data_IF_806375493335
#
_entry.id   IF_806375493335
#
_cell.length_a   1.000
_cell.length_b   1.000
_cell.length_c   1.000
_cell.angle_alpha   90.00
_cell.angle_beta   90.00
_cell.angle_gamma   90.00
#
_symmetry.space_group_name_H-M   'P 1'
#
loop_
_entity.id
_entity.type
_entity.pdbx_description
1 polymer ?
#
# COMPACT_ATOMS: atom_id res chain seq x y z
N UNK A 1 24.91 39.91 -43.53
CA UNK A 1 24.93 38.79 -43.25
C UNK A 1 23.93 38.29 -42.14
N UNK A 2 23.10 37.27 -42.31
CA UNK A 2 22.26 36.71 -40.87
C UNK A 2 22.65 35.62 -40.64
N UNK A 3 22.79 35.18 -39.47
CA UNK A 3 23.54 33.41 -38.81
C UNK A 3 21.99 33.41 -38.44
N UNK A 4 21.59 32.38 -39.30
CA UNK A 4 20.57 31.40 -38.37
C UNK A 4 20.87 30.72 -37.37
N UNK A 5 20.41 31.33 -36.17
CA UNK A 5 19.75 30.32 -34.96
C UNK A 5 19.61 28.96 -35.03
N UNK A 6 19.89 28.36 -34.73
CA UNK A 6 19.97 27.00 -34.88
C UNK A 6 18.98 26.30 -33.59
N UNK A 7 17.70 26.20 -33.37
CA UNK A 7 16.66 25.92 -32.71
C UNK A 7 17.16 24.60 -31.75
N UNK A 8 17.17 24.92 -30.78
CA UNK A 8 17.98 23.68 -29.65
C UNK A 8 16.40 22.39 -30.14
N UNK A 9 17.05 21.36 -30.77
CA UNK A 9 15.67 20.55 -30.53
C UNK A 9 15.42 19.85 -29.00
N UNK A 10 14.48 19.75 -28.57
CA UNK A 10 14.25 19.43 -27.11
C UNK A 10 14.00 17.80 -27.25
N UNK A 11 15.29 17.51 -26.94
CA UNK A 11 15.73 16.25 -26.92
C UNK A 11 14.91 15.62 -25.78
N UNK A 12 14.01 15.01 -26.33
CA UNK A 12 12.86 14.03 -25.60
C UNK A 12 12.66 12.92 -26.51
N UNK A 13 13.97 12.60 -26.55
CA UNK A 13 13.66 10.93 -27.49
C UNK A 13 12.67 10.31 -27.40
N UNK A 14 12.34 9.29 -28.15
CA UNK A 14 11.03 8.84 -28.42
C UNK A 14 11.44 7.38 -26.76
N UNK A 15 12.89 6.87 -26.91
CA UNK A 15 13.11 6.24 -25.95
C UNK A 15 13.24 6.74 -24.58
N UNK A 16 12.92 8.43 -24.16
CA UNK A 16 12.86 8.99 -22.74
C UNK A 16 11.56 9.00 -23.02
N UNK A 17 10.88 8.81 -23.56
CA UNK A 17 8.72 8.92 -23.60
C UNK A 17 8.69 7.70 -23.33
N UNK A 18 9.02 6.23 -23.70
CA UNK A 18 9.24 4.93 -23.87
C UNK A 18 9.46 4.56 -21.99
N UNK A 19 10.81 4.91 -21.84
CA UNK A 19 11.00 4.80 -20.67
C UNK A 19 9.69 5.53 -19.53
N UNK A 20 9.70 6.88 -19.54
CA UNK A 20 9.07 7.30 -18.87
C UNK A 20 7.25 6.66 -18.81
N UNK A 21 6.52 5.79 -19.91
CA UNK A 21 5.57 5.29 -20.26
C UNK A 21 5.59 3.78 -19.33
N UNK A 22 6.37 3.15 -19.50
CA UNK A 22 6.81 2.46 -18.83
C UNK A 22 6.77 1.98 -17.11
N UNK A 23 7.64 3.49 -16.28
CA UNK A 23 7.67 3.20 -15.58
C UNK A 23 6.15 3.75 -15.24
N UNK A 24 5.22 4.42 -15.59
CA UNK A 24 3.63 5.27 -14.96
C UNK A 24 2.95 4.05 -15.21
N UNK A 25 3.51 2.72 -16.10
CA UNK A 25 3.00 1.57 -16.40
C UNK A 25 2.76 0.51 -15.16
N UNK A 26 4.34 0.26 -14.66
CA UNK A 26 5.01 -0.36 -13.90
C UNK A 26 3.84 0.24 -12.21
N UNK A 27 3.92 1.54 -12.20
CA UNK A 27 2.93 1.78 -11.00
C UNK A 27 1.88 1.76 -11.08
N UNK A 28 0.82 1.84 -12.83
CA UNK A 28 -0.55 1.33 -12.43
C UNK A 28 -0.65 0.04 -12.19
N UNK A 29 0.13 -1.27 -13.04
CA UNK A 29 0.17 -2.37 -12.29
C UNK A 29 -0.29 -2.50 -10.88
N UNK A 30 1.15 -2.19 -9.98
CA UNK A 30 0.95 -2.39 -8.24
C UNK A 30 -0.17 -1.66 -8.20
N UNK A 31 -0.97 -0.78 -8.38
CA UNK A 31 -1.99 0.07 -8.11
C UNK A 31 -3.00 -1.30 -8.42
N UNK A 32 -3.14 -1.75 -9.69
CA UNK A 32 -4.45 -2.57 -10.17
C UNK A 32 -4.19 -3.93 -9.29
N UNK A 33 -2.99 -4.21 -8.79
CA UNK A 33 -2.58 -5.48 -8.25
C UNK A 33 -3.01 -5.15 -6.47
N UNK A 34 -2.98 -4.02 -6.19
CA UNK A 34 -3.56 -3.42 -4.59
C UNK A 34 -5.07 -3.71 -4.69
N UNK A 35 -5.55 -2.95 -5.47
CA UNK A 35 -7.17 -3.45 -6.30
C UNK A 35 -8.02 -4.49 -6.07
N UNK A 36 -7.42 -5.17 -6.84
CA UNK A 36 -7.35 -6.58 -6.96
C UNK A 36 -7.74 -7.69 -5.97
N UNK A 37 -6.31 -7.40 -5.36
CA UNK A 37 -6.11 -8.01 -4.21
C UNK A 37 -6.31 -7.69 -3.04
N UNK A 38 -6.90 -5.99 -2.86
CA UNK A 38 -6.77 -5.59 -1.91
C UNK A 38 -5.96 -5.55 -0.82
N UNK A 39 -4.58 -5.89 -1.05
CA UNK A 39 -3.87 -6.01 -0.50
C UNK A 39 -2.98 -4.57 -1.03
N UNK A 40 -2.94 -3.56 0.51
CA UNK A 40 -1.88 -2.87 0.63
C UNK A 40 -0.44 -3.10 0.23
N UNK A 41 -0.24 -2.83 -0.74
CA UNK A 41 1.74 -3.41 -1.17
C UNK A 41 2.23 -1.99 -0.31
N UNK A 42 2.07 -1.61 -0.07
CA UNK A 42 2.92 -0.31 0.87
C UNK A 42 1.77 -0.11 2.47
N UNK A 43 2.39 -0.77 3.20
CA UNK A 43 1.83 -1.06 4.55
C UNK A 43 2.77 -1.01 5.94
N UNK A 44 2.46 -0.22 6.55
CA UNK A 44 3.61 -0.52 7.68
C UNK A 44 2.95 -1.59 8.79
N UNK A 45 4.35 -2.33 8.63
CA UNK A 45 3.69 -3.81 10.09
C UNK A 45 4.26 -3.34 10.61
N UNK A 46 5.01 -2.37 11.30
CA UNK A 46 5.70 -2.09 12.73
C UNK A 46 4.36 -2.27 13.63
N UNK A 47 4.65 -2.56 15.19
CA UNK A 47 3.79 -2.49 16.56
C UNK A 47 3.59 -0.57 16.85
N UNK A 48 2.21 -0.54 16.77
CA UNK A 48 1.97 0.86 17.30
C UNK A 48 2.51 1.35 17.94
N UNK A 49 2.74 2.66 17.98
CA UNK A 49 3.57 3.26 19.27
C UNK A 49 2.84 3.77 20.58
N UNK A 50 1.41 3.89 20.38
CA UNK A 50 -0.28 3.97 20.95
C UNK A 50 -1.27 2.99 20.55
N UNK A 51 -1.78 2.63 21.88
CA UNK A 51 -3.13 2.12 21.19
C UNK A 51 -4.12 2.61 20.65
N UNK A 52 -4.22 1.90 19.57
CA UNK A 52 -5.42 2.28 18.70
C UNK A 52 -7.25 2.69 19.08
N UNK A 53 -7.61 3.67 18.67
CA UNK A 53 -8.70 3.90 18.71
C UNK A 53 -9.74 2.59 18.15
N UNK A 54 -11.03 2.81 18.58
CA UNK A 54 -12.23 1.15 18.29
C UNK A 54 -11.98 1.82 16.70
N UNK A 55 -12.38 3.11 16.28
CA UNK A 55 -12.81 3.42 14.50
C UNK A 55 -11.26 2.95 14.39
N UNK A 56 -10.07 3.49 14.38
CA UNK A 56 -8.34 3.22 14.27
C UNK A 56 -8.37 1.30 14.20
N UNK A 57 -9.03 1.00 14.92
CA UNK A 57 -8.45 -0.35 14.70
C UNK A 57 -9.59 -0.96 13.82
N UNK A 58 -10.46 -0.56 13.65
CA UNK A 58 -11.48 -1.39 12.43
C UNK A 58 -10.77 -1.11 11.19
N UNK A 59 -10.56 0.07 10.97
CA UNK A 59 -9.49 0.40 9.64
C UNK A 59 -8.37 0.03 9.61
N UNK A 60 -7.61 -0.57 9.98
CA UNK A 60 -6.33 -1.32 10.21
C UNK A 60 -6.68 -2.45 10.06
N UNK A 61 -7.67 -2.98 10.28
CA UNK A 61 -7.63 -4.87 10.13
C UNK A 61 -8.27 -4.76 8.87
N UNK A 62 -9.06 -3.92 8.51
CA UNK A 62 -9.59 -3.85 7.09
C UNK A 62 -8.74 -3.60 5.76
N UNK A 63 -7.24 -2.77 6.31
CA UNK A 63 -6.06 -2.43 5.28
C UNK A 63 -5.27 -3.74 5.46
N UNK A 64 -5.27 -4.18 6.56
CA UNK A 64 -4.43 -5.34 6.66
C UNK A 64 -4.91 -6.48 6.28
N UNK A 65 -5.89 -6.55 5.74
CA UNK A 65 -6.79 -7.86 5.62
C UNK A 65 -6.06 -9.42 5.21
N UNK A 66 -4.83 -8.98 4.38
CA UNK A 66 -4.52 -10.00 4.14
C UNK A 66 -3.11 -10.36 4.39
N UNK A 67 -2.42 -9.47 5.89
CA UNK A 67 -1.96 -9.87 6.69
C UNK A 67 -1.83 -11.02 8.01
N UNK A 68 -1.26 -11.63 7.65
CA UNK A 68 -1.59 -12.65 9.14
C UNK A 68 -1.21 -12.34 10.63
N UNK A 69 -2.26 -12.32 11.27
CA UNK A 69 -3.02 -11.85 12.28
C UNK A 69 -1.19 -12.39 13.83
N UNK A 70 -0.21 -13.21 13.56
CA UNK A 70 0.57 -13.83 14.51
C UNK A 70 1.48 -13.19 13.77
N UNK A 71 1.93 -12.29 12.69
CA UNK A 71 3.19 -12.19 12.08
C UNK A 71 3.04 -10.71 11.73
N UNK A 72 2.05 -9.80 11.56
CA UNK A 72 1.80 -8.55 12.17
C UNK A 72 1.69 -8.05 13.08
N UNK A 73 2.38 -7.58 14.17
CA UNK A 73 2.07 -7.20 14.93
C UNK A 73 1.17 -5.80 15.57
N UNK A 74 0.92 -4.84 13.73
CA UNK A 74 0.02 -3.76 13.93
C UNK A 74 -1.51 -4.44 13.92
N UNK A 75 -2.02 -5.58 12.86
CA UNK A 75 -2.90 -6.04 12.45
C UNK A 75 -3.15 -6.92 14.49
N UNK A 76 -2.50 -7.08 14.83
CA UNK A 76 -2.37 -8.15 16.26
C UNK A 76 -3.00 -6.88 17.06
N UNK A 77 -2.80 -5.49 16.99
CA UNK A 77 -2.28 -5.30 17.89
C UNK A 77 -3.71 -4.29 18.10
N UNK A 78 -4.42 -3.78 16.94
CA UNK A 78 -6.45 -3.75 16.09
C UNK A 78 -6.96 -4.53 16.92
N UNK A 79 -6.60 -6.10 16.56
CA UNK A 79 -7.40 -6.84 16.90
C UNK A 79 -8.06 -7.16 18.21
N UNK A 80 -6.25 -6.92 18.75
CA UNK A 80 -6.57 -7.16 20.55
C UNK A 80 -7.62 -5.81 21.00
N UNK A 81 -7.45 -4.69 20.16
CA UNK A 81 -8.44 -3.37 20.89
C UNK A 81 -9.83 -3.76 20.42
N UNK A 82 -9.98 -4.62 19.16
CA UNK A 82 -11.67 -5.02 19.11
C UNK A 82 -12.25 -5.84 19.85
N UNK A 83 -11.42 -6.50 20.29
CA UNK A 83 -11.69 -8.40 20.94
C UNK A 83 -11.84 -7.70 22.73
N UNK A 84 -11.11 -6.73 23.08
CA UNK A 84 -11.43 -6.04 24.51
C UNK A 84 -12.33 -5.11 24.91
N UNK A 85 -12.73 -5.05 23.59
CA UNK A 85 -14.04 -3.70 23.46
C UNK A 85 -15.23 -4.67 23.36
N UNK A 86 -14.82 -6.08 23.12
CA UNK A 86 -16.42 -7.08 22.99
C UNK A 86 -16.74 -6.95 21.52
N UNK A 87 -16.21 -6.14 20.67
CA UNK A 87 -16.58 -5.51 18.82
C UNK A 87 -16.21 -6.73 17.96
N UNK A 88 -15.09 -7.87 18.32
CA UNK A 88 -14.73 -8.73 17.63
C UNK A 88 -14.32 -10.57 18.53
N UNK A 89 -14.40 -11.00 17.72
CA UNK A 89 -13.97 -12.15 18.40
C UNK A 89 -13.15 -13.32 17.80
N UNK A 90 -11.98 -13.81 18.24
CA UNK A 90 -11.43 -14.45 17.43
C UNK A 90 -12.01 -15.89 17.22
N UNK A 91 -12.20 -16.17 16.00
CA UNK A 91 -12.43 -17.99 15.81
C UNK A 91 -11.31 -18.63 16.40
N UNK A 92 -11.77 -19.56 17.24
CA UNK A 92 -10.40 -20.58 18.38
C UNK A 92 -9.87 -21.74 16.77
N UNK A 93 -11.23 -21.86 15.54
CA UNK A 93 -10.22 -22.52 14.76
C UNK A 93 -9.65 -22.30 13.35
N UNK A 94 -8.26 -21.91 13.87
CA UNK A 94 -6.97 -21.46 12.65
C UNK A 94 -6.03 -22.24 13.92
N UNK A 95 -5.34 -23.15 14.22
CA UNK A 95 -4.66 -23.77 14.54
C UNK A 95 -3.92 -25.29 13.59
N UNK A 96 -3.17 -25.04 12.51
CA UNK A 96 -2.91 -26.50 12.16
C UNK A 96 -1.45 -25.48 11.75
#
# INVERSE_FOLDING_TARGET
MWRRAKAATSAFTVDAIRARVAREAARAAIAQDDEQTGCSTVIVHSAPVRRFSIDQARRTVQAHRCCDRTICPRKMAAINVLVGAGLMRLDRRVGY
#
